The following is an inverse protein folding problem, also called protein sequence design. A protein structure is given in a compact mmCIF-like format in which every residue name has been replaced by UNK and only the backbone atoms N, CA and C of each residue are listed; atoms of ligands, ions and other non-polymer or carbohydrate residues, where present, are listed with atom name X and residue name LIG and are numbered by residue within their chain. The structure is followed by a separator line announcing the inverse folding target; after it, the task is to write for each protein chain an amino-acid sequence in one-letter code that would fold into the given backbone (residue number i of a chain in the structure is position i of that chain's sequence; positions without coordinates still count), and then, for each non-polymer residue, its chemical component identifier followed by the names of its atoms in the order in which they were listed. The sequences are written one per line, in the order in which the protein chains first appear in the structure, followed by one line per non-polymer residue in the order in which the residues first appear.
data_IF_350413013591
#
_entry.id   IF_350413013591
#
_cell.length_a   1.000
_cell.length_b   1.000
_cell.length_c   1.000
_cell.angle_alpha   90.00
_cell.angle_beta   90.00
_cell.angle_gamma   90.00
#
_symmetry.space_group_name_H-M   'P 1'
#
loop_
_entity.id
_entity.type
_entity.pdbx_description
1 polymer ?
#
# COMPACT_ATOMS: atom_id res chain seq x y z
N UNK A 1 -2.36 -3.10 30.72
CA UNK A 1 -3.00 -2.89 28.86
C UNK A 1 -1.40 -3.26 28.45
N UNK A 2 -0.68 -4.83 28.18
CA UNK A 2 0.05 -4.18 27.33
C UNK A 2 0.16 -3.84 25.97
N UNK A 3 0.47 -3.11 25.22
CA UNK A 3 0.16 -2.24 23.92
C UNK A 3 1.08 -2.98 23.00
N UNK A 4 0.88 -3.32 21.78
CA UNK A 4 1.94 -3.66 21.17
C UNK A 4 2.79 -2.60 20.35
N UNK A 5 3.97 -2.93 19.97
CA UNK A 5 4.45 -1.11 19.56
C UNK A 5 4.92 -2.34 17.69
N UNK A 6 4.72 -1.57 16.92
CA UNK A 6 5.82 -1.38 15.46
C UNK A 6 6.26 -0.15 15.18
N UNK A 7 7.75 -0.82 15.00
CA UNK A 7 8.16 0.19 14.46
C UNK A 7 8.55 0.22 13.04
N UNK A 8 8.05 1.26 11.68
CA UNK A 8 7.88 1.50 10.19
C UNK A 8 9.25 2.00 10.19
N UNK A 9 9.97 1.54 8.96
CA UNK A 9 11.16 1.81 9.02
C UNK A 9 10.48 2.21 7.18
N UNK A 10 11.33 3.26 7.20
CA UNK A 10 11.44 3.93 5.21
C UNK A 10 12.23 3.82 4.76
N UNK A 11 12.85 3.76 3.22
CA UNK A 11 14.07 4.75 2.45
C UNK A 11 13.01 5.62 1.31
N UNK A 12 13.78 6.11 0.19
CA UNK A 12 13.50 6.90 -0.75
C UNK A 12 12.36 6.17 -1.41
N UNK A 13 11.93 4.81 -1.94
CA UNK A 13 10.97 4.12 -2.31
C UNK A 13 9.87 3.70 -1.56
N UNK A 14 9.74 4.18 -0.17
CA UNK A 14 8.62 3.90 0.46
C UNK A 14 9.11 3.03 1.69
N UNK A 15 7.63 2.63 2.61
CA UNK A 15 7.87 1.43 3.59
C UNK A 15 8.48 0.14 3.10
N UNK A 16 9.66 0.14 4.20
CA UNK A 16 10.47 -1.09 3.44
C UNK A 16 10.53 -1.93 4.92
N UNK A 17 10.52 -1.50 6.11
CA UNK A 17 10.81 -2.88 6.98
C UNK A 17 9.32 -2.43 8.08
N UNK A 18 8.84 -3.81 9.06
CA UNK A 18 8.62 -3.46 10.47
C UNK A 18 8.85 -4.33 11.17
N UNK A 19 9.07 -3.76 12.33
CA UNK A 19 9.76 -4.30 13.32
C UNK A 19 9.71 -4.11 14.35
N UNK A 20 9.35 -5.39 15.73
CA UNK A 20 8.84 -5.56 16.84
C UNK A 20 9.59 -4.27 17.85
N UNK A 21 9.01 -4.48 19.03
CA UNK A 21 9.26 -3.29 20.29
C UNK A 21 10.63 -3.86 20.88
N UNK A 22 11.36 -4.74 20.46
CA UNK A 22 12.50 -5.81 20.52
C UNK A 22 13.68 -5.34 19.07
N UNK A 23 12.95 -4.79 18.40
CA UNK A 23 13.81 -5.00 16.90
C UNK A 23 13.66 -5.99 16.37
N UNK A 24 12.71 -7.10 16.44
CA UNK A 24 12.84 -8.33 15.35
C UNK A 24 11.82 -7.82 14.32
N UNK A 25 12.72 -8.33 12.92
CA UNK A 25 11.99 -8.71 12.16
C UNK A 25 10.31 -8.86 11.58
N UNK A 26 9.51 -8.13 11.69
CA UNK A 26 8.05 -8.93 11.25
C UNK A 26 7.94 -9.11 9.96
N UNK A 27 8.36 -8.13 9.18
CA UNK A 27 8.23 -8.17 7.49
C UNK A 27 9.36 -6.94 6.88
N UNK A 28 9.76 -7.18 5.51
CA UNK A 28 10.17 -6.35 5.14
C UNK A 28 9.76 -6.40 3.50
N UNK A 29 9.74 -5.36 2.89
CA UNK A 29 9.37 -4.52 1.75
C UNK A 29 10.19 -4.95 0.30
N UNK A 30 9.98 -5.29 -0.60
CA UNK A 30 10.90 -4.74 -1.95
C UNK A 30 9.99 -3.64 -2.50
N UNK A 31 10.34 -3.07 -3.54
CA UNK A 31 9.14 -2.38 -4.29
C UNK A 31 10.38 -2.39 -5.80
N UNK A 32 9.36 -2.05 -6.86
CA UNK A 32 9.72 -2.22 -8.21
C UNK A 32 10.48 -1.08 -8.46
N UNK A 33 11.81 -1.43 -9.31
CA UNK A 33 12.95 0.32 -8.75
C UNK A 33 11.92 0.71 -9.94
N UNK A 34 12.36 2.35 -9.61
CA UNK A 34 11.92 3.42 -10.28
C UNK A 34 10.45 3.81 -9.55
N UNK A 35 9.37 2.86 -8.92
CA UNK A 35 8.05 3.28 -8.86
C UNK A 35 7.59 4.48 -7.78
N UNK A 36 6.95 4.40 -7.94
CA UNK A 36 6.39 6.11 -7.00
C UNK A 36 6.60 5.27 -5.68
N UNK A 37 6.72 6.08 -4.58
CA UNK A 37 6.81 6.04 -3.45
C UNK A 37 5.62 5.18 -2.75
N UNK A 38 6.19 3.73 -2.38
CA UNK A 38 4.88 2.89 -1.97
C UNK A 38 4.06 1.73 -3.08
N UNK A 39 4.20 2.22 -4.28
CA UNK A 39 3.92 1.76 -4.85
C UNK A 39 4.04 0.57 -6.10
N UNK A 40 4.02 -0.28 -6.49
CA UNK A 40 3.99 -1.49 -7.43
C UNK A 40 5.24 -2.31 -6.40
N UNK A 41 4.65 -3.07 -5.15
CA UNK A 41 5.25 -4.08 -4.61
C UNK A 41 5.96 -5.08 -5.54
N UNK A 42 6.89 -5.43 -4.93
CA UNK A 42 7.78 -6.58 -5.85
C UNK A 42 7.38 -7.95 -4.81
N UNK A 43 7.91 -7.77 -3.49
CA UNK A 43 7.77 -8.78 -2.68
C UNK A 43 7.74 -8.55 -1.27
N UNK A 44 7.75 -9.13 -0.61
CA UNK A 44 7.30 -9.37 1.08
C UNK A 44 8.22 -10.42 1.43
N UNK A 45 9.35 -10.38 2.60
CA UNK A 45 9.97 -11.07 3.37
C UNK A 45 9.34 -11.09 4.78
N UNK A 46 9.63 -12.27 5.00
CA UNK A 46 8.59 -12.88 6.48
C UNK A 46 9.33 -13.44 7.02
N UNK A 47 9.71 -13.51 8.50
CA UNK A 47 11.00 -14.36 8.81
C UNK A 47 12.12 -15.31 7.47
N UNK A 48 12.49 -14.52 6.76
CA UNK A 48 13.62 -14.79 5.87
C UNK A 48 13.34 -15.20 4.74
N UNK A 49 12.10 -15.75 4.41
CA UNK A 49 11.33 -16.18 3.49
C UNK A 49 10.32 -15.40 2.62
N UNK A 50 10.79 -15.27 1.24
CA UNK A 50 10.38 -14.57 0.33
C UNK A 50 9.17 -15.14 -0.42
N UNK A 51 7.91 -13.68 -0.94
CA UNK A 51 6.79 -13.90 -1.58
C UNK A 51 6.54 -13.21 -2.42
N UNK A 52 5.86 -13.33 -3.12
CA UNK A 52 6.07 -12.19 -4.67
C UNK A 52 4.42 -11.69 -4.88
N UNK A 53 4.45 -10.89 -4.98
CA UNK A 53 3.22 -9.81 -5.20
C UNK A 53 2.83 -10.00 -6.81
N UNK A 54 1.28 -9.97 -6.83
CA UNK A 54 0.41 -10.08 -8.56
C UNK A 54 -0.21 -8.84 -7.99
N UNK A 55 0.48 -7.95 -8.71
CA UNK A 55 -0.37 -6.49 -8.34
C UNK A 55 -1.82 -6.22 -9.98
N UNK A 56 -2.22 -5.48 -10.02
CA UNK A 56 -3.19 -4.92 -10.92
C UNK A 56 -2.36 -3.97 -11.86
N UNK A 57 -3.28 -3.08 -12.37
CA UNK A 57 -2.49 -2.26 -13.98
C UNK A 57 -2.34 -0.89 -12.92
N UNK A 58 -2.82 -0.88 -11.74
CA UNK A 58 -2.20 0.46 -10.66
C UNK A 58 -1.24 -0.19 -9.93
N UNK A 59 -0.63 -1.19 -9.97
CA UNK A 59 0.16 -1.80 -8.57
C UNK A 59 -0.35 -2.12 -7.33
N UNK A 60 -1.81 -2.21 -7.49
CA UNK A 60 -2.55 -2.53 -6.19
C UNK A 60 -2.19 -4.12 -5.94
N UNK A 61 -2.13 -4.86 -5.01
CA UNK A 61 -1.66 -6.01 -4.49
C UNK A 61 -3.20 -7.02 -4.94
N UNK A 62 -3.05 -7.61 -5.76
CA UNK A 62 -4.05 -8.83 -5.86
C UNK A 62 -3.81 -10.10 -5.15
N UNK A 63 -2.58 -10.68 -5.06
CA UNK A 63 -2.16 -11.70 -4.56
C UNK A 63 -0.91 -11.50 -4.24
N UNK A 64 -0.74 -12.82 -3.22
CA UNK A 64 0.99 -13.48 -2.93
C UNK A 64 1.15 -14.54 -2.88
N UNK A 65 2.15 -14.77 -3.69
CA UNK A 65 2.47 -16.23 -4.23
C UNK A 65 3.85 -16.68 -3.18
N UNK A 66 3.73 -17.94 -3.32
CA UNK A 66 5.25 -18.71 -2.66
C UNK A 66 5.98 -18.83 -3.32
N UNK A 67 7.19 -18.91 -3.22
CA UNK A 67 8.18 -19.62 -3.62
C UNK A 67 7.81 -21.57 -4.76
N UNK A 68 6.75 -21.67 -3.95
CA UNK A 68 6.29 -22.73 -4.51
C UNK A 68 5.17 -22.68 -5.83
N UNK A 69 4.42 -21.21 -6.02
CA UNK A 69 3.82 -20.71 -6.71
C UNK A 69 2.08 -20.75 -5.76
N UNK A 70 2.07 -21.39 -4.42
CA UNK A 70 0.98 -21.25 -3.67
C UNK A 70 0.53 -20.21 -3.22
N UNK A 71 -0.84 -19.72 -3.88
CA UNK A 71 -1.05 -18.66 -3.44
C UNK A 71 -1.69 -18.06 -1.79
N UNK A 72 -0.44 -17.36 -0.95
CA UNK A 72 -0.61 -17.15 0.21
C UNK A 72 -1.56 -16.22 0.86
N UNK A 73 -1.81 -15.17 0.14
CA UNK A 73 -2.44 -14.37 0.40
C UNK A 73 -3.06 -13.52 -1.01
N UNK A 74 -4.82 -12.99 -1.05
CA UNK A 74 -5.27 -12.77 -1.98
C UNK A 74 -6.59 -11.68 -1.58
N UNK A 75 -6.42 -10.71 -2.20
CA UNK A 75 -8.04 -10.26 -1.94
C UNK A 75 -8.91 -9.73 -3.15
N UNK A 76 -9.80 -8.84 -2.91
CA UNK A 76 -10.63 -8.27 -4.30
C UNK A 76 -11.32 -7.29 -3.40
N UNK A 77 -11.41 -5.99 -4.23
CA UNK A 77 -10.92 -4.62 -3.86
C UNK A 77 -12.45 -4.09 -4.44
N UNK A 78 -13.14 -3.22 -3.78
CA UNK A 78 -14.23 -2.43 -4.92
C UNK A 78 -13.33 -1.54 -5.47
N UNK A 79 -14.11 -0.62 -6.32
CA UNK A 79 -13.42 0.48 -6.73
C UNK A 79 -13.10 1.83 -5.77
N UNK A 80 -13.08 2.00 -4.70
CA UNK A 80 -12.60 2.71 -3.36
C UNK A 80 -11.69 1.91 -2.40
N UNK A 81 -11.12 0.96 -2.85
CA UNK A 81 -10.40 0.05 -2.11
C UNK A 81 -11.03 -0.43 -0.68
N UNK A 82 -12.10 -0.85 -0.75
CA UNK A 82 -12.56 -1.66 0.18
C UNK A 82 -11.86 -2.98 -0.05
N UNK A 83 -11.03 -3.86 1.12
CA UNK A 83 -10.63 -5.25 0.74
C UNK A 83 -10.96 -6.39 1.21
N UNK A 84 -11.49 -7.30 0.74
CA UNK A 84 -12.26 -8.62 1.06
C UNK A 84 -10.84 -9.54 1.02
N UNK A 85 -10.13 -9.81 2.34
CA UNK A 85 -9.45 -11.12 2.23
C UNK A 85 -10.19 -12.20 1.85
N UNK A 86 -9.65 -13.31 0.91
CA UNK A 86 -10.26 -14.54 0.35
C UNK A 86 -8.97 -15.75 0.62
N UNK A 87 -7.82 -15.47 0.85
CA UNK A 87 -7.09 -15.94 1.16
C UNK A 87 -5.82 -15.00 2.46
N UNK A 88 -5.56 -15.85 3.42
CA UNK A 88 -4.53 -15.33 4.67
C UNK A 88 -3.95 -16.18 5.34
N UNK A 89 -2.45 -16.63 4.46
CA UNK A 89 -1.81 -17.29 5.49
C UNK A 89 -0.57 -16.83 5.59
N UNK A 90 -0.15 -15.49 4.84
CA UNK A 90 0.49 -14.70 5.75
C UNK A 90 -0.42 -13.64 6.02
N UNK A 91 0.12 -12.54 7.09
CA UNK A 91 -0.89 -11.11 7.05
C UNK A 91 -0.33 -10.29 5.52
N UNK A 92 -0.86 -9.29 4.88
CA UNK A 92 -0.53 -8.17 4.53
C UNK A 92 -1.39 -7.08 4.55
N UNK A 93 -0.37 -5.76 4.32
CA UNK A 93 -1.42 -4.69 4.98
C UNK A 93 -1.52 -3.41 4.27
N UNK A 94 -0.59 -3.63 2.99
CA UNK A 94 -0.36 -3.09 1.73
C UNK A 94 -1.99 -2.92 0.82
N UNK A 95 -2.21 -1.51 0.78
CA UNK A 95 -3.69 -1.52 -0.06
C UNK A 95 -3.89 -1.14 -1.55
N UNK A 96 -4.14 -0.04 -1.60
CA UNK A 96 -3.97 0.93 -2.81
C UNK A 96 -2.77 1.63 -3.16
N UNK A 97 -2.10 1.87 -4.02
CA UNK A 97 -0.49 1.89 -4.10
C UNK A 97 -0.55 3.64 -3.08
N UNK A 98 0.48 3.35 -1.99
CA UNK A 98 0.73 4.25 -1.05
C UNK A 98 0.22 4.03 0.13
N UNK A 99 -0.66 3.26 0.05
CA UNK A 99 -1.69 2.36 1.90
C UNK A 99 -1.40 1.90 2.22
N UNK A 100 -1.35 1.97 3.11
CA UNK A 100 -0.86 0.68 4.50
C UNK A 100 -2.82 0.73 5.94
N UNK A 101 -2.37 -0.23 5.96
CA UNK A 101 -3.61 -0.98 6.71
C UNK A 101 -3.87 -0.77 8.21
N UNK A 102 -4.06 0.20 9.12
CA UNK A 102 -4.10 0.48 10.09
C UNK A 102 -5.23 -0.48 10.77
N UNK A 103 -4.43 -1.41 11.12
CA UNK A 103 -6.06 -2.38 12.25
C UNK A 103 -6.71 -2.08 13.01
N UNK A 104 -5.99 -0.88 14.06
CA UNK A 104 -6.38 -0.50 15.51
C UNK A 104 -7.67 0.59 15.16
N UNK A 105 -7.79 0.83 13.70
CA UNK A 105 -8.58 2.12 13.05
C UNK A 105 -9.02 1.67 12.74
N UNK A 106 -9.46 0.56 11.15
CA UNK A 106 -9.25 -0.14 10.41
C UNK A 106 -9.69 1.12 9.23
N UNK A 107 -8.96 2.11 8.53
CA UNK A 107 -8.72 3.17 8.22
C UNK A 107 -7.37 2.84 7.21
N UNK A 108 -6.75 3.73 6.06
CA UNK A 108 -5.97 3.10 5.46
C UNK A 108 -5.28 4.34 5.72
N UNK A 109 -3.68 4.02 6.53
CA UNK A 109 -3.02 5.44 6.37
C UNK A 109 -2.03 5.76 4.85
N UNK A 110 -2.40 6.89 4.47
CA UNK A 110 -1.55 7.02 3.45
C UNK A 110 -0.73 8.31 3.38
N UNK A 111 0.46 7.96 4.47
CA UNK A 111 1.42 8.68 4.52
C UNK A 111 1.28 10.42 5.20
N UNK A 112 0.68 11.36 4.26
CA UNK A 112 -0.13 11.96 4.77
C UNK A 112 -1.57 12.70 5.69
N UNK A 113 -2.19 11.37 5.00
CA UNK A 113 -3.92 11.77 5.02
C UNK A 113 -4.32 9.92 5.80
N UNK A 114 -5.24 9.95 6.37
CA UNK A 114 -5.95 9.13 6.89
C UNK A 114 -7.21 8.29 5.94
N UNK A 115 -7.16 7.63 4.97
CA UNK A 115 -8.21 7.28 3.77
C UNK A 115 -9.15 6.17 4.75
N UNK A 116 -10.22 6.75 4.45
CA UNK A 116 -11.45 5.65 4.85
C UNK A 116 -12.39 5.18 3.61
N UNK A 117 -11.84 3.54 3.14
CA UNK A 117 -12.60 3.05 1.83
C UNK A 117 -14.18 2.96 2.12
N UNK A 118 -14.61 3.09 2.91
CA UNK A 118 -16.57 2.51 3.08
C UNK A 118 -16.63 4.01 2.70
N UNK A 119 -16.18 5.10 2.92
CA UNK A 119 -16.78 6.33 2.36
C UNK A 119 -15.96 6.75 1.50
N UNK A 120 -14.85 6.19 0.88
CA UNK A 120 -14.26 6.72 -0.20
C UNK A 120 -13.57 7.93 -0.46
N UNK A 121 -12.93 8.26 0.95
CA UNK A 121 -12.49 9.52 1.43
C UNK A 121 -11.33 9.90 1.93
N UNK A 122 -10.73 11.12 2.01
CA UNK A 122 -9.94 11.28 2.93
C UNK A 122 -10.42 12.09 4.46
N UNK A 123 -10.06 11.53 5.55
CA UNK A 123 -10.51 12.10 6.81
C UNK A 123 -10.32 13.30 7.47
N UNK A 124 -9.15 14.17 6.44
CA UNK A 124 -8.79 15.30 6.51
C UNK A 124 -8.54 15.80 4.97
N UNK A 125 -8.89 17.23 4.92
CA UNK A 125 -8.24 18.00 4.04
C UNK A 125 -7.03 17.98 3.75
N UNK A 126 -6.98 18.05 2.16
CA UNK A 126 -5.82 18.10 1.67
C UNK A 126 -4.84 19.37 1.88
N UNK A 127 -3.50 19.01 2.48
CA UNK A 127 -2.54 20.20 2.71
C UNK A 127 -2.18 21.05 1.20
N UNK A 128 -1.76 20.26 0.02
CA UNK A 128 -1.40 20.58 -1.02
C UNK A 128 -2.70 21.98 -1.85
N UNK A 129 -4.06 21.47 -1.14
CA UNK A 129 -5.50 22.36 -2.02
C UNK A 129 -5.88 21.58 -3.40
N UNK A 130 -5.35 19.58 -3.55
CA UNK A 130 -5.74 19.29 -5.10
C UNK A 130 -7.22 19.61 -5.03
N UNK A 131 -7.25 19.91 -6.22
CA UNK A 131 -8.69 20.33 -6.69
C UNK A 131 -10.13 21.18 -6.19
N UNK A 132 -11.35 21.03 -6.29
CA UNK A 132 -12.06 21.71 -5.46
C UNK A 132 -12.49 21.25 -4.45
N UNK A 133 -12.43 19.75 -4.10
CA UNK A 133 -12.76 19.33 -3.07
C UNK A 133 -11.56 18.78 -2.52
N UNK A 134 -11.42 18.82 -1.25
CA UNK A 134 -10.12 18.47 -0.64
C UNK A 134 -10.18 17.56 -0.23
N UNK A 135 -11.21 16.58 0.03
CA UNK A 135 -10.94 15.32 0.94
C UNK A 135 -11.80 13.88 -0.45
N UNK A 136 -11.62 14.26 -1.39
CA UNK A 136 -11.71 13.56 -2.30
C UNK A 136 -10.64 13.00 -2.77
N UNK A 137 -10.65 10.86 -3.12
CA UNK A 137 -9.95 10.67 -3.22
C UNK A 137 -9.34 10.17 -4.82
N UNK A 138 -8.35 10.77 -5.41
CA UNK A 138 -8.75 10.30 -6.92
C UNK A 138 -9.28 11.13 -8.13
N UNK A 139 -10.17 12.53 -7.76
CA UNK A 139 -10.98 13.39 -8.37
C UNK A 139 -12.42 12.08 -8.61
N UNK A 140 -12.74 11.31 -7.58
CA UNK A 140 -13.51 10.23 -7.75
C UNK A 140 -13.42 9.03 -9.05
N UNK A 141 -11.86 9.17 -9.73
CA UNK A 141 -11.93 8.08 -10.64
C UNK A 141 -10.27 7.10 -9.95
N UNK A 142 -10.61 6.77 -9.16
CA UNK A 142 -9.34 5.17 -8.46
C UNK A 142 -9.61 4.70 -9.45
N UNK A 143 -9.94 4.44 -11.17
CA UNK A 143 -9.75 2.88 -11.48
C UNK A 143 -8.67 3.94 -12.74
N UNK A 144 -8.04 4.92 -12.55
CA UNK A 144 -7.18 6.02 -13.25
C UNK A 144 -5.86 6.31 -12.53
N UNK A 145 -6.23 6.62 -11.83
CA UNK A 145 -5.41 8.24 -10.95
C UNK A 145 -5.03 7.33 -9.58
N UNK A 146 -4.00 7.19 -9.02
CA UNK A 146 -3.51 6.82 -7.51
C UNK A 146 -3.29 8.05 -6.94
N UNK A 147 -3.38 8.16 -5.65
CA UNK A 147 -2.50 9.46 -4.69
C UNK A 147 -1.44 8.52 -3.69
N UNK A 148 -0.13 8.39 -3.97
CA UNK A 148 1.20 7.57 -3.23
C UNK A 148 1.45 8.00 -2.30
N UNK A 149 1.16 9.52 -2.01
CA UNK A 149 1.58 10.08 -1.29
C UNK A 149 0.54 10.52 0.30
N UNK A 150 -1.04 10.54 -0.60
CA UNK A 150 -1.89 11.39 0.09
C UNK A 150 -1.90 12.89 -0.11
N UNK A 151 -1.63 13.40 -1.11
CA UNK A 151 -1.20 14.98 -1.50
C UNK A 151 -1.63 15.48 -3.06
N UNK A 152 -1.19 14.32 -3.75
CA UNK A 152 -1.84 14.52 -5.43
C UNK A 152 -2.12 13.55 -6.05
N UNK A 153 -3.36 13.57 -7.00
CA UNK A 153 -3.81 12.45 -7.68
C UNK A 153 -2.70 12.62 -8.77
N UNK A 154 -2.43 11.29 -9.18
CA UNK A 154 -1.38 11.19 -10.09
C UNK A 154 -1.86 10.17 -11.01
N UNK A 155 -2.02 9.88 -12.70
CA UNK A 155 -2.59 9.10 -13.22
C UNK A 155 -1.36 8.11 -13.35
N UNK A 156 -2.29 6.85 -13.24
CA UNK A 156 -0.67 6.14 -13.37
C UNK A 156 -0.29 5.35 -14.46
N UNK A 157 0.28 5.50 -15.09
CA UNK A 157 1.46 5.07 -16.25
C UNK A 157 2.28 3.91 -16.18
N UNK A 158 2.07 3.26 -15.68
CA UNK A 158 2.93 1.68 -15.25
C UNK A 158 3.78 1.79 -16.11
N UNK A 159 5.31 1.41 -15.13
CA UNK A 159 6.95 1.37 -15.46
C UNK A 159 7.56 2.46 -15.99
N UNK A 160 7.80 3.72 -15.38
CA UNK A 160 8.30 4.32 -15.97
C UNK A 160 9.86 3.74 -15.36
N UNK A 161 10.40 3.07 -16.32
CA UNK A 161 12.26 2.30 -16.21
C UNK A 161 12.31 4.23 -16.55
N UNK A 162 12.89 5.14 -15.50
CA UNK A 162 13.85 5.57 -15.96
C UNK A 162 15.40 5.36 -15.74
N UNK A 163 15.37 5.28 -17.55
CA UNK A 163 17.21 4.59 -17.93
C UNK A 163 17.52 5.47 -17.39
N UNK A 164 18.64 5.50 -16.88
CA UNK A 164 20.05 6.46 -16.58
C UNK A 164 20.28 6.47 -17.39
N UNK A 165 20.30 7.30 -18.66
CA UNK A 165 21.45 7.80 -19.94
C UNK A 165 23.23 7.88 -18.75
#
# INVERSE_FOLDING_TARGET
MDGERTYFVYSDEGLVGEYDSSGQEIRTYGWTPGSGWSTDPLFVRIGGIYYWYRNDHLGTPQKIVSTSGAVVWSAIYDSFGNCYISTETITNNLRFPGQYYDQETGLYYNLNRYYDPTTGRYLRADPFGDGINLYTYCFNNPLLFIDPEGLCAVRFVGGMVKGAA
#
